data_IF_323112568142
#
_entry.id   IF_323112568142
#
_cell.length_a   1.000
_cell.length_b   1.000
_cell.length_c   1.000
_cell.angle_alpha   90.00
_cell.angle_beta   90.00
_cell.angle_gamma   90.00
#
_symmetry.space_group_name_H-M   'P 1'
#
loop_
_entity.id
_entity.type
_entity.pdbx_description
1 polymer ?
#
# COMPACT_ATOMS: atom_id res chain seq x y z
N UNK A 1 11.04 33.49 -6.26
CA UNK A 1 10.15 32.69 -5.97
C UNK A 1 10.64 31.51 -6.91
N UNK A 2 10.73 30.24 -6.18
CA UNK A 2 11.07 29.14 -6.76
C UNK A 2 9.95 27.73 -6.05
N UNK A 3 10.14 26.95 -6.84
CA UNK A 3 9.00 24.99 -6.71
C UNK A 3 9.93 24.66 -5.72
N UNK A 4 9.11 24.36 -4.80
CA UNK A 4 9.76 23.53 -3.51
C UNK A 4 8.86 21.70 -3.36
N UNK A 5 10.42 20.76 -3.57
CA UNK A 5 9.80 19.42 -4.08
C UNK A 5 9.13 19.07 -2.87
N UNK A 6 9.21 19.48 -1.76
CA UNK A 6 8.41 19.03 -0.25
C UNK A 6 7.53 19.70 -0.24
N UNK A 7 7.59 21.34 -0.98
CA UNK A 7 5.74 21.64 -0.73
C UNK A 7 4.74 20.84 -1.88
N UNK A 8 5.44 20.15 -2.89
CA UNK A 8 4.65 19.64 -3.82
C UNK A 8 4.75 17.96 -3.28
N UNK A 9 5.44 17.45 -2.54
CA UNK A 9 4.62 16.49 -1.91
C UNK A 9 3.51 16.29 -0.70
N UNK A 10 3.72 17.59 -0.44
CA UNK A 10 2.78 17.98 0.66
C UNK A 10 1.74 18.11 0.17
N UNK A 11 1.35 18.91 -1.01
CA UNK A 11 0.10 19.07 -1.86
C UNK A 11 -0.40 17.16 -2.63
N UNK A 12 0.42 16.51 -2.56
CA UNK A 12 0.45 15.26 -3.51
C UNK A 12 -0.20 14.13 -2.55
N UNK A 13 0.40 14.67 -0.97
CA UNK A 13 0.15 13.45 0.27
C UNK A 13 -1.57 14.24 0.04
N UNK A 14 -1.85 15.83 0.60
CA UNK A 14 -3.42 16.14 0.52
C UNK A 14 -4.41 15.47 -0.71
N UNK A 15 -4.36 15.24 -1.67
CA UNK A 15 -4.47 14.88 -2.85
C UNK A 15 -5.10 13.23 -2.13
N UNK A 16 -4.25 12.41 -1.85
CA UNK A 16 -4.11 11.34 -2.16
C UNK A 16 -4.74 11.03 -0.23
N UNK A 17 -4.60 11.73 0.16
CA UNK A 17 -5.46 11.49 1.45
C UNK A 17 -7.38 11.68 1.23
N UNK A 18 -7.48 12.50 0.16
CA UNK A 18 -8.77 13.10 -0.18
C UNK A 18 -9.17 12.00 -1.33
N UNK A 19 -8.48 11.23 -1.28
CA UNK A 19 -9.01 10.41 -2.30
C UNK A 19 -9.81 8.69 -1.28
N UNK A 20 -11.49 8.71 -1.71
CA UNK A 20 -11.83 7.12 -1.16
C UNK A 20 -11.67 6.17 -2.38
N UNK A 21 -11.01 5.21 -1.54
CA UNK A 21 -10.73 4.09 -2.22
C UNK A 21 -11.37 2.75 -1.74
N UNK A 22 -12.24 1.97 -2.71
CA UNK A 22 -13.56 1.37 -2.55
C UNK A 22 -13.29 0.26 -1.31
N UNK A 23 -13.96 0.27 -0.89
CA UNK A 23 -14.24 -0.67 0.80
C UNK A 23 -14.45 -2.01 -0.40
N UNK A 24 -13.40 -3.11 0.25
CA UNK A 24 -13.56 -4.55 0.10
C UNK A 24 -14.88 -5.33 1.40
N UNK A 25 -15.68 -6.23 0.98
CA UNK A 25 -16.60 -7.07 2.00
C UNK A 25 -15.43 -7.82 3.21
N UNK A 26 -14.72 -8.16 2.33
CA UNK A 26 -13.74 -9.25 3.36
C UNK A 26 -12.41 -8.47 3.74
N UNK A 27 -11.36 -7.83 3.00
CA UNK A 27 -10.20 -7.45 3.10
C UNK A 27 -10.27 -5.81 3.20
N UNK A 28 -11.71 -5.23 3.87
CA UNK A 28 -11.87 -3.78 4.57
C UNK A 28 -11.26 -2.57 3.42
N UNK A 29 -10.84 -2.08 4.56
CA UNK A 29 -9.89 -0.94 3.53
C UNK A 29 -8.58 -0.62 2.65
N UNK A 30 -8.77 0.41 1.57
CA UNK A 30 -7.17 0.43 1.45
C UNK A 30 -6.11 1.12 1.89
N UNK A 31 -5.11 0.27 2.14
CA UNK A 31 -4.37 1.11 3.74
C UNK A 31 -2.77 1.47 2.73
N UNK A 32 -2.35 2.44 3.41
CA UNK A 32 -0.84 2.48 3.14
C UNK A 32 0.03 3.66 3.96
N UNK A 33 1.03 3.85 3.22
CA UNK A 33 2.26 3.90 4.44
C UNK A 33 3.53 5.11 3.51
N UNK A 34 4.08 5.72 3.78
CA UNK A 34 4.72 6.53 3.43
C UNK A 34 6.34 5.97 4.14
N UNK A 35 7.15 5.42 3.04
CA UNK A 35 8.64 4.93 3.35
C UNK A 35 9.78 5.44 2.79
N UNK A 36 10.68 5.36 2.79
CA UNK A 36 12.35 6.19 2.72
C UNK A 36 11.88 7.40 1.96
N UNK A 37 11.41 8.49 2.72
CA UNK A 37 11.22 9.58 2.39
C UNK A 37 12.47 10.37 2.85
N UNK A 38 13.01 10.96 1.71
CA UNK A 38 14.55 11.41 1.19
C UNK A 38 14.04 13.02 0.69
N UNK A 39 14.50 14.13 1.41
CA UNK A 39 14.93 15.49 0.88
C UNK A 39 16.27 16.00 1.65
N UNK A 40 17.47 16.01 0.68
CA UNK A 40 18.42 17.06 1.11
C UNK A 40 18.63 18.17 1.00
N UNK A 41 18.18 18.94 1.80
CA UNK A 41 18.26 20.59 1.17
C UNK A 41 18.27 21.34 2.94
N UNK A 42 19.30 22.47 2.47
CA UNK A 42 19.42 23.15 3.81
C UNK A 42 17.98 24.06 4.26
N UNK A 43 18.15 24.14 5.55
CA UNK A 43 16.29 24.90 5.52
C UNK A 43 16.03 26.20 4.87
N UNK A 44 16.90 27.06 4.26
CA UNK A 44 17.13 28.04 4.18
C UNK A 44 16.97 28.60 2.31
N UNK A 45 17.24 26.76 1.70
CA UNK A 45 17.27 27.15 0.53
C UNK A 45 16.20 26.06 0.43
N UNK A 46 15.22 26.20 -0.87
CA UNK A 46 14.40 25.65 -1.72
C UNK A 46 14.13 23.98 -1.74
N UNK A 47 13.35 22.59 -1.59
CA UNK A 47 14.19 21.28 -1.82
C UNK A 47 14.10 21.44 -3.53
N UNK A 48 14.84 21.48 -3.90
CA UNK A 48 14.88 21.33 -5.75
C UNK A 48 14.85 19.51 -5.75
N UNK A 49 14.96 18.39 -4.74
CA UNK A 49 14.46 17.00 -4.94
C UNK A 49 13.88 16.19 -3.93
N UNK A 50 13.12 15.70 -3.92
CA UNK A 50 12.46 14.79 -2.95
C UNK A 50 11.82 13.84 -3.65
N UNK A 51 12.64 12.46 -2.83
CA UNK A 51 12.16 10.89 -3.02
C UNK A 51 11.24 10.35 -1.86
N UNK A 52 10.32 9.07 -2.41
CA UNK A 52 9.40 9.11 -1.00
C UNK A 52 9.34 7.33 -2.24
N UNK A 53 8.64 6.13 -1.22
CA UNK A 53 8.15 5.03 -1.05
C UNK A 53 7.03 4.96 -0.60
N UNK A 54 5.74 5.45 -1.79
CA UNK A 54 4.63 4.48 -1.09
C UNK A 54 3.90 3.29 -0.93
N UNK A 55 3.57 2.38 0.25
CA UNK A 55 3.77 1.25 0.41
C UNK A 55 2.24 1.04 0.57
N UNK A 56 0.92 0.33 -0.58
CA UNK A 56 -0.02 0.15 -0.34
C UNK A 56 -0.50 -1.85 -0.02
N UNK A 57 -1.40 -1.68 0.86
CA UNK A 57 -2.69 -2.67 1.21
C UNK A 57 -3.23 -2.84 0.22
N UNK A 58 -3.38 -3.06 -1.01
CA UNK A 58 -4.94 -3.14 -1.63
C UNK A 58 -5.63 -4.05 -1.54
N UNK A 59 -7.07 -3.99 -1.51
CA UNK A 59 -7.86 -4.54 -2.28
C UNK A 59 -8.34 -5.67 -3.23
N UNK A 60 -9.28 -6.42 -3.49
CA UNK A 60 -9.29 -7.11 -4.70
C UNK A 60 -9.57 -5.74 -5.67
N UNK A 61 -11.26 -4.64 -5.50
CA UNK A 61 -11.26 -3.69 -6.16
C UNK A 61 -10.03 -2.67 -6.40
N UNK A 62 -9.20 -2.39 -5.36
CA UNK A 62 -8.25 -0.84 -5.22
C UNK A 62 -7.52 -1.51 -6.22
N UNK A 63 -6.94 -2.63 -6.15
CA UNK A 63 -5.42 -2.90 -6.88
C UNK A 63 -5.18 -2.47 -7.59
N UNK A 64 -6.00 -2.64 -9.16
CA UNK A 64 -5.73 -1.91 -10.16
C UNK A 64 -5.87 -0.60 -10.52
N UNK A 65 -6.73 0.23 -9.30
CA UNK A 65 -6.76 1.67 -9.66
C UNK A 65 -5.83 2.52 -9.16
N UNK A 66 -4.87 2.25 -7.97
CA UNK A 66 -4.05 2.67 -7.45
C UNK A 66 -2.90 2.86 -8.31
N UNK A 67 -1.89 2.18 -8.92
CA UNK A 67 -1.47 2.96 -10.36
C UNK A 67 -1.89 4.50 -10.79
N UNK A 68 -2.80 4.33 -11.22
CA UNK A 68 -3.36 5.44 -11.86
C UNK A 68 -4.03 6.09 -10.91
N UNK A 69 -4.57 5.92 -10.25
CA UNK A 69 -5.10 7.07 -9.19
C UNK A 69 -3.66 8.03 -8.55
N UNK A 70 -2.35 7.61 -8.58
CA UNK A 70 -0.93 7.66 -8.45
C UNK A 70 -0.55 8.50 -9.45
N UNK A 71 -0.94 7.97 -10.52
CA UNK A 71 -0.23 9.08 -11.64
C UNK A 71 -1.12 10.11 -12.07
N UNK A 72 -2.68 10.41 -11.66
CA UNK A 72 -3.69 10.92 -11.86
C UNK A 72 -3.22 12.68 -10.68
N UNK A 73 -2.82 12.38 -9.60
CA UNK A 73 -2.82 12.78 -8.40
C UNK A 73 -1.19 13.27 -8.90
N UNK A 74 -0.38 13.28 -9.13
CA UNK A 74 0.78 13.64 -10.03
C UNK A 74 0.94 14.34 -11.21
N UNK A 75 -0.09 14.42 -12.22
CA UNK A 75 -0.28 14.84 -13.21
C UNK A 75 -1.13 16.30 -12.52
N UNK A 76 -2.46 15.98 -11.95
CA UNK A 76 -3.20 17.32 -11.43
C UNK A 76 -2.55 18.23 -10.43
N UNK A 77 -1.85 17.48 -9.48
CA UNK A 77 -1.53 18.37 -8.15
C UNK A 77 -0.67 19.33 -8.56
N UNK A 78 0.11 19.22 -9.25
CA UNK A 78 0.78 20.74 -10.33
C UNK A 78 -0.96 21.91 -10.16
N UNK A 79 -1.59 21.57 -11.05
CA UNK A 79 -2.64 22.52 -11.70
C UNK A 79 -3.54 23.21 -10.26
N UNK A 80 -3.56 22.76 -9.42
CA UNK A 80 -4.16 22.80 -8.12
C UNK A 80 -3.51 23.65 -7.52
N UNK A 81 -1.89 23.78 -7.38
CA UNK A 81 -1.41 24.55 -6.81
C UNK A 81 -0.81 25.65 -7.54
N UNK A 82 -1.11 25.68 -8.47
CA UNK A 82 -0.33 27.45 -9.54
C UNK A 82 -1.98 27.52 -9.65
N UNK A 83 -3.13 27.38 -9.83
CA UNK A 83 -4.44 27.39 -10.00
C UNK A 83 -4.56 28.30 -8.92
N UNK A 84 -3.92 28.43 -7.79
CA UNK A 84 -4.43 29.59 -6.14
C UNK A 84 -3.18 30.40 -6.23
N UNK A 85 -2.09 30.50 -7.06
CA UNK A 85 -1.19 31.59 -6.76
C UNK A 85 -1.71 32.62 -7.70
N UNK A 86 -2.07 34.11 -7.67
CA UNK A 86 -1.69 34.99 -8.23
C UNK A 86 -0.41 35.39 -8.15
N UNK A 87 0.22 36.01 -9.68
CA UNK A 87 1.03 36.80 -9.25
C UNK A 87 0.97 37.76 -8.58
N UNK A 88 2.27 38.43 -8.53
CA UNK A 88 2.20 40.09 -7.74
C UNK A 88 1.12 41.21 -8.63
N UNK A 89 1.38 40.72 -9.45
CA UNK A 89 0.24 41.67 -10.55
C UNK A 89 -1.10 41.42 -10.98
N UNK A 90 -1.79 40.17 -10.01
CA UNK A 90 -2.77 40.03 -10.32
C UNK A 90 -3.38 38.86 -11.04
N UNK A 91 -1.94 38.78 -12.38
CA UNK A 91 -2.16 37.42 -13.47
C UNK A 91 -2.32 36.04 -12.67
N UNK A 92 -2.85 34.66 -13.78
CA UNK A 92 -2.72 33.76 -13.26
C UNK A 92 -2.05 33.19 -13.35
N UNK A 93 -0.66 32.11 -13.25
CA UNK A 93 0.29 31.79 -13.72
C UNK A 93 -0.31 30.95 -14.86
N UNK A 94 0.51 31.20 -15.88
CA UNK A 94 0.57 30.85 -17.36
C UNK A 94 0.81 29.29 -17.47
N UNK A 95 -0.26 28.70 -18.45
CA UNK A 95 -0.21 27.47 -18.86
C UNK A 95 1.26 26.77 -18.70
N UNK A 96 2.17 27.44 -18.99
CA UNK A 96 3.52 26.59 -19.25
C UNK A 96 4.00 26.56 -18.24
N UNK A 97 3.91 26.75 -16.89
CA UNK A 97 4.47 26.63 -15.71
C UNK A 97 3.82 25.08 -14.86
N UNK A 98 2.61 24.91 -15.50
CA UNK A 98 1.94 23.62 -15.30
C UNK A 98 2.45 22.35 -15.89
N UNK A 99 3.56 22.68 -17.29
CA UNK A 99 3.71 21.64 -18.13
C UNK A 99 5.37 21.26 -17.62
N UNK A 100 6.07 22.20 -17.03
CA UNK A 100 6.89 22.03 -16.15
C UNK A 100 6.98 21.21 -14.85
N UNK A 101 6.00 21.29 -14.21
CA UNK A 101 5.48 20.75 -12.63
C UNK A 101 5.26 19.68 -13.23
N UNK A 102 4.24 18.57 -14.37
CA UNK A 102 4.19 17.58 -14.57
C UNK A 102 5.31 16.79 -14.92
N UNK A 103 6.37 17.41 -15.37
CA UNK A 103 7.81 17.11 -15.91
C UNK A 103 8.50 16.66 -14.70
N UNK A 104 8.08 17.36 -13.44
CA UNK A 104 8.78 17.43 -12.14
C UNK A 104 8.61 16.24 -11.14
N UNK A 105 7.47 15.71 -11.30
CA UNK A 105 6.46 14.61 -10.75
C UNK A 105 6.44 13.57 -11.36
N UNK A 106 7.20 12.39 -10.55
CA UNK A 106 6.94 11.37 -11.58
C UNK A 106 6.79 9.99 -10.34
N UNK A 107 5.65 9.01 -11.46
CA UNK A 107 5.34 8.15 -10.02
C UNK A 107 5.73 7.23 -10.96
N UNK A 108 6.57 5.86 -10.44
CA UNK A 108 6.94 4.54 -11.30
C UNK A 108 6.22 3.08 -9.87
N UNK A 109 5.14 2.63 -10.57
CA UNK A 109 5.45 0.96 -9.69
C UNK A 109 6.55 0.05 -9.55
N UNK A 110 6.64 -0.18 -8.23
CA UNK A 110 8.09 -1.10 -8.04
C UNK A 110 7.76 -2.48 -8.22
N UNK A 111 6.73 -2.94 -8.32
CA UNK A 111 6.13 -4.17 -8.24
C UNK A 111 5.46 -4.43 -6.83
N UNK A 112 4.86 -5.23 -6.22
CA UNK A 112 4.76 -6.45 -5.37
C UNK A 112 3.55 -6.82 -5.80
N UNK A 113 2.92 -8.08 -4.84
CA UNK A 113 1.82 -9.72 -5.31
C UNK A 113 0.51 -8.25 -4.99
N UNK A 114 -0.47 -8.96 -5.69
CA UNK A 114 -1.92 -8.64 -5.93
C UNK A 114 -2.63 -9.24 -4.34
N UNK A 115 -3.74 -9.36 -3.89
CA UNK A 115 -4.35 -9.63 -2.86
C UNK A 115 -4.59 -11.01 -3.29
N UNK A 116 -4.65 -12.14 -2.36
CA UNK A 116 -4.22 -13.45 -2.63
C UNK A 116 -5.42 -14.11 -1.56
N UNK A 117 -6.57 -13.99 -2.48
CA UNK A 117 -7.65 -15.71 -1.90
C UNK A 117 -7.08 -16.71 -2.23
N UNK A 118 -6.85 -17.32 -0.72
CA UNK A 118 -6.36 -18.32 -0.32
C UNK A 118 -7.57 -19.20 0.62
N UNK A 119 -7.55 -20.92 0.13
CA UNK A 119 -8.50 -21.83 -0.12
C UNK A 119 -8.45 -22.05 2.02
N UNK A 120 -9.75 -22.22 1.55
CA UNK A 120 -10.33 -22.48 3.46
C UNK A 120 -10.65 -23.83 3.52
N UNK A 121 -10.51 -24.36 5.05
CA UNK A 121 -10.98 -25.91 5.20
C UNK A 121 -12.53 -26.23 5.92
N UNK A 122 -13.34 -27.18 5.88
CA UNK A 122 -14.47 -27.10 6.29
C UNK A 122 -13.84 -27.30 7.85
N UNK A 123 -14.48 -27.00 9.21
CA UNK A 123 -14.69 -26.94 10.45
C UNK A 123 -13.25 -26.41 11.00
N UNK A 124 -12.51 -25.14 10.07
CA UNK A 124 -11.63 -23.94 10.62
C UNK A 124 -12.53 -22.49 10.45
N UNK A 125 -11.95 -21.83 11.36
CA UNK A 125 -12.64 -20.89 11.44
C UNK A 125 -11.18 -19.59 10.63
N UNK A 126 -11.69 -18.79 9.68
CA UNK A 126 -11.02 -17.99 9.00
C UNK A 126 -11.37 -16.47 9.31
N UNK A 127 -10.24 -15.52 9.14
CA UNK A 127 -10.42 -14.22 8.63
C UNK A 127 -9.25 -13.88 7.85
N UNK A 128 -9.65 -12.46 7.58
CA UNK A 128 -8.90 -11.74 6.58
C UNK A 128 -7.52 -11.16 6.96
N UNK A 129 -6.59 -11.25 6.99
CA UNK A 129 -4.89 -10.64 7.29
C UNK A 129 -4.56 -9.47 6.12
N UNK A 130 -4.06 -8.37 6.78
CA UNK A 130 -3.49 -7.35 6.09
C UNK A 130 -1.91 -7.57 6.28
N UNK A 131 -1.58 -8.42 5.57
CA UNK A 131 0.01 -8.89 5.33
C UNK A 131 0.69 -9.77 4.12
N UNK A 132 1.94 -9.53 3.96
CA UNK A 132 2.39 -10.10 2.76
C UNK A 132 2.83 -11.67 3.31
N UNK A 133 2.71 -12.42 2.14
CA UNK A 133 3.13 -13.78 2.32
C UNK A 133 3.53 -14.26 1.03
N UNK A 134 4.46 -15.39 0.86
CA UNK A 134 5.31 -16.03 -0.67
C UNK A 134 4.10 -16.89 -1.25
N UNK A 135 2.97 -17.08 -0.63
CA UNK A 135 1.85 -18.02 -1.38
C UNK A 135 1.87 -17.51 -2.83
N UNK A 136 1.54 -16.10 -3.22
CA UNK A 136 1.44 -15.80 -4.40
C UNK A 136 2.59 -16.34 -5.69
N UNK A 137 3.94 -16.26 -5.30
CA UNK A 137 4.72 -16.92 -6.02
C UNK A 137 5.07 -18.58 -6.05
N UNK A 138 4.15 -19.04 -4.82
CA UNK A 138 3.55 -20.65 -5.01
C UNK A 138 2.81 -20.95 -6.43
N UNK A 139 3.38 -20.79 -7.76
CA UNK A 139 2.84 -20.47 -8.77
C UNK A 139 2.33 -22.08 -8.96
N UNK A 140 3.13 -23.18 -8.43
CA UNK A 140 2.65 -24.70 -9.35
C UNK A 140 2.00 -25.04 -8.48
N UNK A 141 1.16 -24.26 -6.35
CA UNK A 141 0.11 -25.27 -5.82
C UNK A 141 -0.99 -24.45 -6.26
N UNK A 142 -1.66 -25.92 -6.91
CA UNK A 142 -3.38 -25.21 -6.81
C UNK A 142 -4.44 -25.09 -5.92
N UNK A 143 -3.84 -25.16 -4.57
CA UNK A 143 -4.40 -25.14 -3.51
C UNK A 143 -3.58 -24.57 -2.40
N UNK A 144 -3.81 -23.62 -1.63
CA UNK A 144 -2.59 -22.40 -1.00
C UNK A 144 -3.77 -21.99 0.50
N UNK A 145 -3.20 -22.74 1.31
CA UNK A 145 -3.77 -22.14 2.74
C UNK A 145 -2.91 -21.52 3.70
N UNK A 146 -3.50 -20.28 3.96
CA UNK A 146 -2.28 -19.57 5.04
C UNK A 146 -2.77 -20.40 6.97
N UNK A 147 -2.32 -20.64 7.48
CA UNK A 147 -2.17 -21.29 8.74
C UNK A 147 -0.60 -20.85 9.31
N UNK A 148 -0.91 -20.38 10.45
CA UNK A 148 0.24 -20.14 11.32
C UNK A 148 0.00 -20.14 13.02
N UNK A 149 0.76 -20.57 14.05
CA UNK A 149 0.69 -20.84 15.56
C UNK A 149 0.79 -18.95 15.68
N UNK A 150 0.67 -18.55 16.78
CA UNK A 150 0.48 -16.98 17.88
C UNK A 150 -0.25 -15.97 17.11
N UNK A 151 0.28 -14.84 17.06
CA UNK A 151 -0.80 -13.32 16.97
C UNK A 151 0.47 -12.60 16.02
N UNK A 152 -0.01 -12.51 15.11
CA UNK A 152 0.23 -11.36 13.92
C UNK A 152 0.91 -9.82 14.34
N UNK A 153 0.15 -9.29 15.76
CA UNK A 153 0.58 -8.19 16.85
C UNK A 153 1.53 -8.04 16.90
N UNK A 154 1.92 -9.31 17.42
CA UNK A 154 3.99 -9.26 18.10
C UNK A 154 5.04 -9.65 17.38
N UNK A 155 4.54 -10.17 16.35
CA UNK A 155 5.21 -10.03 15.10
C UNK A 155 6.09 -8.89 14.29
N UNK A 156 7.30 -9.12 14.14
CA UNK A 156 8.46 -7.54 13.87
C UNK A 156 8.71 -6.56 15.09
N UNK A 157 8.03 -7.05 16.06
CA UNK A 157 8.66 -6.65 17.44
C UNK A 157 10.02 -7.20 18.33
N UNK A 158 10.45 -6.77 19.23
CA UNK A 158 11.78 -7.06 19.80
C UNK A 158 11.43 -8.10 20.88
N UNK A 159 10.42 -8.05 21.32
CA UNK A 159 9.09 -8.84 22.10
C UNK A 159 8.16 -10.07 21.44
N UNK A 160 8.72 -10.38 20.06
CA UNK A 160 8.09 -11.50 19.39
C UNK A 160 8.17 -12.70 20.06
N UNK A 161 6.79 -12.95 20.39
CA UNK A 161 6.97 -14.29 21.07
C UNK A 161 5.53 -15.68 20.62
N UNK A 162 5.65 -16.46 21.21
CA UNK A 162 4.79 -17.41 20.98
C UNK A 162 4.64 -18.58 22.50
N UNK A 163 3.41 -18.45 22.73
CA UNK A 163 3.29 -19.21 23.57
C UNK A 163 3.14 -21.39 23.24
N UNK A 164 4.05 -21.44 24.52
CA UNK A 164 3.93 -23.37 24.10
C UNK A 164 2.36 -24.02 23.76
N UNK A 165 1.09 -23.39 24.41
CA UNK A 165 -0.08 -23.91 23.95
C UNK A 165 -0.39 -23.57 22.71
N UNK A 166 0.16 -22.21 22.02
CA UNK A 166 -0.16 -21.80 20.97
C UNK A 166 0.51 -23.04 19.81
N UNK A 167 1.68 -23.02 20.17
CA UNK A 167 2.56 -24.43 19.38
C UNK A 167 2.11 -26.15 19.49
N UNK A 168 1.43 -26.06 20.63
CA UNK A 168 0.31 -27.30 20.82
C UNK A 168 -0.54 -27.75 19.84
N UNK A 169 -1.60 -26.21 19.99
CA UNK A 169 -2.71 -25.87 19.00
C UNK A 169 -2.83 -26.08 17.67
N UNK A 170 -1.46 -25.57 17.25
CA UNK A 170 -0.90 -25.67 16.05
C UNK A 170 -0.63 -26.98 15.39
N UNK A 171 -0.20 -27.63 16.13
CA UNK A 171 0.23 -29.00 16.32
C UNK A 171 -0.80 -30.15 15.57
N UNK A 172 -2.07 -29.61 16.79
CA UNK A 172 -2.99 -30.29 16.84
C UNK A 172 -4.19 -30.21 15.49
N UNK A 173 -4.00 -28.79 15.35
CA UNK A 173 -4.69 -27.93 13.93
C UNK A 173 -4.10 -28.57 12.22
N UNK A 174 -3.06 -28.82 12.59
CA UNK A 174 -2.37 -29.35 11.65
C UNK A 174 -2.61 -30.81 11.26
N UNK A 175 -2.85 -31.16 11.93
CA UNK A 175 -3.14 -33.42 11.72
C UNK A 175 -4.50 -32.93 11.68
N UNK A 176 -5.23 -31.87 11.82
CA UNK A 176 -6.90 -32.48 11.59
C UNK A 176 -6.90 -31.59 10.20
N UNK A 177 -6.53 -30.50 9.55
CA UNK A 177 -5.82 -29.99 8.42
C UNK A 177 -5.70 -31.22 7.31
N UNK A 178 -4.46 -32.10 7.95
CA UNK A 178 -4.41 -32.98 6.84
C UNK A 178 -5.13 -34.20 6.53
N UNK A 179 -5.77 -34.45 8.00
CA UNK A 179 -7.08 -35.73 7.64
C UNK A 179 -8.20 -35.03 6.88
N UNK A 180 -9.04 -33.99 7.47
CA UNK A 180 -9.54 -33.35 6.64
C UNK A 180 -9.17 -33.29 4.85
N UNK A 181 -8.27 -33.13 4.47
CA UNK A 181 -7.48 -33.12 2.96
C UNK A 181 -7.43 -34.33 2.29
N UNK A 182 -7.36 -35.25 2.90
CA UNK A 182 -7.39 -36.97 2.88
C UNK A 182 -8.29 -37.38 2.61
N UNK A 183 -9.36 -37.11 3.36
CA UNK A 183 -10.77 -37.70 3.36
C UNK A 183 -11.61 -36.62 2.32
N UNK A 184 -11.49 -35.71 1.72
CA UNK A 184 -12.03 -35.23 1.26
C UNK A 184 -11.59 -35.52 -0.43
N UNK A 185 -10.67 -36.32 -0.59
CA UNK A 185 -10.39 -37.05 -1.85
C UNK A 185 -11.35 -38.13 -2.15
N UNK A 186 -12.10 -38.37 -0.96
CA UNK A 186 -12.82 -39.72 -1.63
C UNK A 186 -14.29 -39.59 -1.95
#
# INVERSE_FOLDING_TARGET
YGLSAVEMFNDFMNALRSIGFPQDEVLGDTTWNVGKLVSDNPQNILSDRLTCRVYFRTTFESDEMVCNVMRNIAGEGARLRFGRRKVQDGSDIVSKDVAVWQKCMSVRALGGDTPTKYDTLKGFSTKPVAFGSDAPQLTNFRRKILCGPGSILVAHRPEENITLADLETAKDNYVRMYETLVNSKS
#
